data_IF_886173446805
#
_entry.id   IF_886173446805
#
_cell.length_a   1.000
_cell.length_b   1.000
_cell.length_c   1.000
_cell.angle_alpha   90.00
_cell.angle_beta   90.00
_cell.angle_gamma   90.00
#
_symmetry.space_group_name_H-M   'P 1'
#
loop_
_entity.id
_entity.type
_entity.pdbx_description
1 polymer ?
#
# COMPACT_ATOMS: atom_id res chain seq x y z
N UNK A 1 3.80 13.82 -35.39
CA UNK A 1 4.44 12.52 -35.12
C UNK A 1 3.39 12.48 -33.28
N UNK A 2 2.36 11.62 -33.16
CA UNK A 2 1.96 11.10 -32.18
C UNK A 2 3.33 10.81 -30.77
N UNK A 3 3.82 11.74 -29.51
CA UNK A 3 4.58 11.56 -28.80
C UNK A 3 3.62 10.19 -28.23
N UNK A 4 5.28 9.13 -27.70
CA UNK A 4 4.81 8.03 -27.08
C UNK A 4 4.62 8.03 -25.96
N UNK A 5 3.67 7.66 -25.22
CA UNK A 5 3.78 7.41 -23.78
C UNK A 5 4.13 6.33 -22.86
N UNK A 6 5.04 6.72 -22.10
CA UNK A 6 5.96 5.80 -20.78
C UNK A 6 4.87 5.33 -19.68
N UNK A 7 4.28 3.85 -19.72
CA UNK A 7 3.24 3.76 -18.39
C UNK A 7 3.68 2.73 -17.87
N UNK A 8 3.71 2.52 -16.82
CA UNK A 8 3.37 1.47 -16.18
C UNK A 8 2.07 0.83 -15.29
N UNK A 9 1.51 -0.49 -15.07
CA UNK A 9 0.24 -0.94 -14.28
C UNK A 9 1.03 -1.16 -12.98
N UNK A 10 0.69 -0.74 -11.60
CA UNK A 10 1.02 -0.48 -10.64
C UNK A 10 -0.43 -1.80 -9.84
N UNK A 11 0.05 -3.28 -9.57
CA UNK A 11 -1.08 -3.50 -8.82
C UNK A 11 -0.74 -3.60 -6.99
N UNK A 12 -1.41 -3.85 -6.41
CA UNK A 12 -1.82 -3.63 -5.05
C UNK A 12 -2.58 -4.33 -4.24
N UNK A 13 -2.94 -4.89 -3.05
CA UNK A 13 -3.99 -5.19 -2.47
C UNK A 13 -4.38 -4.10 -1.50
N UNK A 14 -5.76 -3.43 -1.38
CA UNK A 14 -5.82 -2.71 -0.17
C UNK A 14 -6.82 -3.40 0.66
N UNK A 15 -6.28 -4.02 1.61
CA UNK A 15 -6.99 -4.54 3.34
C UNK A 15 -7.42 -3.60 4.23
N UNK A 16 -8.82 -4.29 4.57
CA UNK A 16 -9.65 -3.93 5.72
C UNK A 16 -9.32 -4.41 6.94
N UNK A 17 -8.51 -3.89 7.90
CA UNK A 17 -8.32 -4.60 8.85
C UNK A 17 -9.21 -3.93 10.52
N UNK A 18 -9.49 -4.99 11.48
CA UNK A 18 -9.84 -4.71 12.34
C UNK A 18 -8.95 -4.55 13.58
N UNK A 19 -8.75 -3.61 14.10
CA UNK A 19 -8.01 -3.47 15.28
C UNK A 19 -8.60 -2.99 16.61
N UNK A 20 -7.91 -3.22 17.71
CA UNK A 20 -8.46 -3.05 18.97
C UNK A 20 -7.47 -1.97 20.02
N UNK A 21 -8.63 -0.56 20.57
CA UNK A 21 -7.56 0.19 20.92
C UNK A 21 -7.41 -0.12 22.66
N UNK A 22 -6.53 -0.44 23.08
CA UNK A 22 -6.60 -1.76 24.56
C UNK A 22 -6.76 -0.11 25.31
N UNK A 23 -6.36 1.16 25.22
CA UNK A 23 -6.43 1.80 26.51
C UNK A 23 -7.75 2.12 26.39
N UNK A 24 -8.38 2.59 25.73
CA UNK A 24 -9.41 3.09 25.18
C UNK A 24 -11.01 1.95 25.30
N UNK A 25 -10.58 0.62 25.37
CA UNK A 25 -11.55 -0.50 25.27
C UNK A 25 -12.43 -0.39 24.24
N UNK A 26 -12.04 0.33 22.83
CA UNK A 26 -12.87 0.16 21.74
C UNK A 26 -12.26 -0.51 20.38
N UNK A 27 -13.09 -0.67 19.99
CA UNK A 27 -12.22 -1.14 18.31
C UNK A 27 -12.69 -0.53 17.04
N UNK A 28 -11.65 -0.39 15.92
CA UNK A 28 -11.74 0.17 15.02
C UNK A 28 -11.63 -0.55 13.66
N UNK A 29 -11.80 0.54 12.38
CA UNK A 29 -10.97 -0.37 11.10
C UNK A 29 -10.00 0.73 10.59
N UNK A 30 -9.00 -0.02 10.09
CA UNK A 30 -8.31 1.07 9.28
C UNK A 30 -7.53 -0.15 7.99
N UNK A 31 -7.14 0.80 7.00
CA UNK A 31 -6.66 0.01 5.92
C UNK A 31 -5.38 0.13 5.45
N UNK A 32 -5.12 -1.16 4.81
CA UNK A 32 -3.23 -1.03 4.82
C UNK A 32 -3.02 -1.41 3.42
N UNK A 33 -2.29 -0.81 2.50
CA UNK A 33 -1.75 -1.43 1.30
C UNK A 33 -0.65 -2.34 1.24
N UNK A 34 -0.63 -3.45 0.53
CA UNK A 34 0.52 -4.55 0.28
C UNK A 34 0.42 -4.69 -0.84
N UNK A 35 1.87 -5.18 -1.20
CA UNK A 35 2.42 -5.19 -2.87
C UNK A 35 1.38 -6.13 -3.54
N UNK A 36 0.97 -6.04 -4.70
CA UNK A 36 0.45 -6.92 -5.82
C UNK A 36 1.21 -8.17 -5.72
N UNK A 37 1.91 -8.50 -5.05
CA UNK A 37 2.93 -9.89 -5.27
C UNK A 37 2.38 -10.56 -4.38
N UNK A 38 2.02 -10.43 -2.99
CA UNK A 38 1.29 -10.38 -2.13
C UNK A 38 0.90 -12.43 -2.10
N UNK A 39 1.16 -13.21 -1.83
CA UNK A 39 -0.05 -14.33 -1.54
C UNK A 39 -0.95 -14.26 -1.49
N UNK A 40 -2.24 -14.00 -1.55
CA UNK A 40 -3.56 -14.30 -1.07
C UNK A 40 -3.42 -14.67 0.44
N UNK A 41 -3.16 -16.19 0.62
CA UNK A 41 -3.02 -17.12 1.40
C UNK A 41 -2.32 -16.47 2.73
N UNK A 42 -1.35 -15.33 2.55
CA UNK A 42 -0.70 -14.58 3.58
C UNK A 42 -0.77 -13.01 3.80
N UNK A 43 -2.02 -13.08 2.94
CA UNK A 43 -2.48 -11.20 3.19
C UNK A 43 -2.60 -11.09 4.61
N UNK A 44 -3.36 -11.89 5.04
CA UNK A 44 -3.57 -11.58 6.76
C UNK A 44 -2.13 -11.53 7.60
N UNK A 45 -1.24 -12.24 7.39
CA UNK A 45 -0.16 -12.43 7.86
C UNK A 45 0.62 -11.09 7.77
N UNK A 46 0.55 -10.92 6.23
CA UNK A 46 1.66 -9.64 6.16
C UNK A 46 0.89 -8.45 6.38
N UNK A 47 -0.93 -8.21 6.46
CA UNK A 47 -1.12 -7.10 7.18
C UNK A 47 -1.01 -7.10 8.01
N UNK A 48 -0.59 -7.89 9.06
CA UNK A 48 -0.79 -8.13 10.43
C UNK A 48 0.65 -7.59 10.65
N UNK A 49 2.14 -7.55 10.10
CA UNK A 49 3.09 -6.88 9.92
C UNK A 49 3.26 -6.13 10.12
N UNK A 50 2.77 -5.30 8.55
CA UNK A 50 2.33 -3.62 8.54
C UNK A 50 1.77 -2.88 9.40
N UNK A 51 1.05 -3.63 9.92
CA UNK A 51 0.22 -3.23 11.03
C UNK A 51 1.14 -2.85 12.49
N UNK A 52 2.03 -3.43 12.73
CA UNK A 52 2.86 -3.82 13.75
C UNK A 52 4.13 -2.56 13.38
N UNK A 53 4.44 -2.42 12.21
CA UNK A 53 5.66 -1.69 11.80
C UNK A 53 4.82 -0.03 11.53
N UNK A 54 4.00 0.07 11.68
CA UNK A 54 3.00 1.39 11.22
C UNK A 54 3.93 2.08 12.71
N UNK A 55 3.93 3.80 12.13
CA UNK A 55 4.11 4.37 13.34
C UNK A 55 3.01 4.79 14.13
N UNK A 56 1.48 4.39 13.51
CA UNK A 56 0.27 4.95 14.32
C UNK A 56 -0.01 4.07 15.03
N UNK A 57 0.08 2.56 14.22
CA UNK A 57 -0.91 1.57 15.12
C UNK A 57 0.75 0.64 15.48
N UNK A 58 1.61 0.98 15.45
CA UNK A 58 2.16 -0.08 16.23
C UNK A 58 3.04 0.62 17.75
N UNK A 59 2.32 1.54 17.95
CA UNK A 59 2.87 2.30 19.35
C UNK A 59 2.82 1.11 20.42
N UNK A 60 1.70 0.40 20.65
CA UNK A 60 1.57 -0.36 21.73
C UNK A 60 0.36 -0.02 22.29
N UNK A 61 -0.62 0.73 21.81
CA UNK A 61 -1.83 1.36 22.12
C UNK A 61 -3.10 0.39 21.34
N UNK A 62 -2.88 -0.06 19.93
CA UNK A 62 -3.32 -0.75 19.26
C UNK A 62 -2.71 -2.42 19.10
N UNK A 63 -4.36 -3.26 19.10
CA UNK A 63 -3.79 -4.77 18.98
C UNK A 63 -4.37 -5.17 17.68
N UNK A 64 -3.67 -5.45 16.68
CA UNK A 64 -4.46 -6.27 15.49
C UNK A 64 -5.38 -7.35 15.75
N UNK A 65 -6.54 -7.22 15.62
CA UNK A 65 -7.67 -8.69 15.63
C UNK A 65 -7.79 -9.35 14.55
N UNK A 66 -7.84 -9.06 13.06
CA UNK A 66 -8.29 -9.53 11.74
C UNK A 66 -8.30 -9.12 10.58
N UNK A 67 -8.12 -9.65 9.70
CA UNK A 67 -8.33 -8.44 8.38
C UNK A 67 -10.21 -9.32 7.91
N UNK A 68 -10.78 -7.92 7.77
CA UNK A 68 -12.02 -8.11 7.73
C UNK A 68 -12.49 -8.30 5.98
N UNK A 69 -11.41 -7.58 5.05
CA UNK A 69 -11.88 -7.65 3.82
C UNK A 69 -11.00 -7.01 2.83
N UNK A 70 -10.43 -7.56 1.63
CA UNK A 70 -9.18 -6.87 1.09
C UNK A 70 -9.74 -6.90 -0.50
N UNK A 71 -9.19 -6.11 -1.40
CA UNK A 71 -9.40 -5.74 -2.92
C UNK A 71 -8.30 -6.10 -3.46
N UNK A 72 -7.87 -6.37 -4.61
CA UNK A 72 -7.00 -6.22 -5.65
C UNK A 72 -7.24 -4.69 -6.33
N UNK A 73 -6.32 -3.97 -6.28
CA UNK A 73 -6.23 -2.86 -7.21
C UNK A 73 -5.43 -2.67 -8.14
N UNK A 74 -5.78 -2.03 -9.11
CA UNK A 74 -4.68 -2.20 -10.62
C UNK A 74 -4.43 -0.84 -10.99
N UNK A 75 -3.73 0.30 -10.75
CA UNK A 75 -3.66 1.78 -11.35
C UNK A 75 -2.45 1.80 -12.67
N UNK A 76 -2.92 2.37 -13.75
CA UNK A 76 -1.71 2.57 -14.52
C UNK A 76 -1.48 4.39 -14.27
N UNK A 77 -0.36 4.49 -14.29
CA UNK A 77 0.76 5.89 -14.62
C UNK A 77 1.16 5.28 -15.50
N UNK A 78 1.22 7.15 -16.33
CA UNK A 78 1.50 7.68 -17.80
C UNK A 78 1.74 9.01 -17.60
N UNK A 79 3.11 9.26 -18.81
CA UNK A 79 3.51 10.30 -18.76
C UNK A 79 3.91 10.68 -20.18
N UNK A 80 3.65 11.38 -21.13
CA UNK A 80 4.65 11.98 -22.21
C UNK A 80 6.04 11.75 -21.57
N UNK A 81 6.57 10.62 -23.30
CA UNK A 81 7.74 10.69 -23.24
C UNK A 81 8.78 11.84 -23.25
N UNK A 82 8.49 13.16 -23.38
CA UNK A 82 8.80 14.64 -22.54
C UNK A 82 9.21 14.29 -21.51
N UNK A 83 8.04 14.16 -21.53
CA UNK A 83 8.33 14.58 -19.57
C UNK A 83 8.40 13.89 -18.88
N UNK A 84 8.92 12.40 -18.82
CA UNK A 84 10.28 11.02 -18.58
C UNK A 84 11.40 11.47 -18.78
N UNK A 85 11.58 11.94 -20.13
CA UNK A 85 13.18 12.55 -20.56
C UNK A 85 13.63 13.47 -19.31
N UNK A 86 12.49 14.28 -18.99
CA UNK A 86 12.82 15.59 -18.16
C UNK A 86 13.03 14.92 -16.42
N UNK A 87 11.80 14.50 -16.29
CA UNK A 87 12.18 13.72 -14.83
C UNK A 87 13.76 12.58 -14.73
N UNK A 88 14.08 12.26 -15.98
CA UNK A 88 15.51 11.35 -16.07
C UNK A 88 16.17 11.84 -15.88
N UNK A 89 16.35 13.45 -16.32
CA UNK A 89 17.37 14.19 -16.42
C UNK A 89 17.52 14.78 -14.77
N UNK A 90 16.82 14.67 -13.99
CA UNK A 90 16.62 15.52 -12.80
C UNK A 90 17.45 14.52 -11.68
N UNK A 91 17.83 13.43 -11.95
CA UNK A 91 18.48 12.67 -11.01
C UNK A 91 19.57 12.58 -11.40
N UNK A 92 19.98 12.55 -9.67
CA UNK A 92 21.44 12.46 -9.51
C UNK A 92 22.17 11.30 -10.19
N UNK A 93 23.56 12.17 -10.70
CA UNK A 93 24.48 10.99 -11.21
C UNK A 93 24.62 9.79 -10.06
N UNK A 94 25.04 8.56 -10.16
CA UNK A 94 25.46 7.22 -9.86
C UNK A 94 26.80 7.43 -9.29
#
# INVERSE_FOLDING_TARGET
MKERMVTRTIESYEVTCLYANVKEMTMGECHLSLPGSTPENKLDKEARKAFAESPIYGTGEFAYVSMKEYRKVSELYGMSESDFIRYAKQLPPR
#
